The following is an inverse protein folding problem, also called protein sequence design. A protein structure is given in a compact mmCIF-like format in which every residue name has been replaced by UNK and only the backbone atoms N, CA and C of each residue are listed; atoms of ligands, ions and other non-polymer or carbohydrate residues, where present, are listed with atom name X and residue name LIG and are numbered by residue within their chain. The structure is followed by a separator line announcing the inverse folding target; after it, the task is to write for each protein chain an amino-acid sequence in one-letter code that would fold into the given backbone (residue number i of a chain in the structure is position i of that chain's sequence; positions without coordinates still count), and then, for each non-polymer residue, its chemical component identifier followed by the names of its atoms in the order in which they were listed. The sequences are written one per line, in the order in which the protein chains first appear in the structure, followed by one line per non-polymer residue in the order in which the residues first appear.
data_IF_080506370793
#
_entry.id   IF_080506370793
#
_cell.length_a   1.000
_cell.length_b   1.000
_cell.length_c   1.000
_cell.angle_alpha   90.00
_cell.angle_beta   90.00
_cell.angle_gamma   90.00
#
_symmetry.space_group_name_H-M   'P 1'
#
loop_
_entity.id
_entity.type
_entity.pdbx_description
1 polymer ?
#
# COMPACT_ATOMS: atom_id res chain seq x y z
N UNK A 1 16.18 35.36 -13.63
CA UNK A 1 15.39 35.01 -13.04
C UNK A 1 15.72 33.25 -12.64
N UNK A 2 15.70 32.83 -11.16
CA UNK A 2 16.46 30.96 -11.29
C UNK A 2 14.53 30.21 -11.05
N UNK A 3 15.08 28.98 -11.75
CA UNK A 3 14.26 27.78 -11.47
C UNK A 3 14.73 26.49 -10.43
N UNK A 4 14.18 25.95 -9.63
CA UNK A 4 14.51 25.29 -8.56
C UNK A 4 14.96 23.65 -9.82
N UNK A 5 15.92 23.26 -9.66
CA UNK A 5 15.79 21.85 -10.16
C UNK A 5 16.36 20.93 -9.47
N UNK A 6 16.20 19.76 -9.45
CA UNK A 6 16.45 18.69 -8.53
C UNK A 6 17.42 17.19 -9.04
N UNK A 7 18.81 17.69 -8.44
CA UNK A 7 19.39 16.29 -8.88
C UNK A 7 19.39 14.90 -8.23
N UNK A 8 19.43 14.27 -9.07
CA UNK A 8 18.93 12.64 -8.72
C UNK A 8 20.30 11.99 -8.57
N UNK A 9 20.36 11.24 -7.41
CA UNK A 9 21.29 10.75 -7.13
C UNK A 9 20.54 9.30 -6.30
N UNK A 10 20.57 8.25 -7.61
CA UNK A 10 19.82 7.00 -6.72
C UNK A 10 18.33 7.33 -6.39
N UNK A 11 18.52 7.04 -5.30
CA UNK A 11 17.01 7.22 -4.29
C UNK A 11 16.63 8.52 -3.79
N UNK A 12 17.32 9.32 -3.91
CA UNK A 12 17.44 10.77 -2.82
C UNK A 12 17.98 11.87 -4.02
N UNK A 13 17.95 13.07 -3.42
CA UNK A 13 17.78 14.20 -4.24
C UNK A 13 18.28 15.46 -3.53
N UNK A 14 19.12 16.39 -4.32
CA UNK A 14 19.63 17.95 -4.08
C UNK A 14 19.08 18.59 -4.48
N UNK A 15 18.31 19.89 -4.20
CA UNK A 15 18.04 21.03 -4.56
C UNK A 15 19.05 22.02 -5.14
N UNK A 16 18.79 22.63 -6.19
CA UNK A 16 19.47 23.18 -7.02
C UNK A 16 19.22 24.67 -7.60
N UNK A 17 19.34 25.45 -7.56
CA UNK A 17 18.85 26.83 -8.61
C UNK A 17 19.58 27.08 -9.58
N UNK A 18 19.30 26.92 -10.76
CA UNK A 18 19.78 27.15 -12.04
C UNK A 18 19.11 28.41 -12.56
N UNK A 19 19.89 28.80 -13.82
CA UNK A 19 19.46 30.21 -14.71
C UNK A 19 18.19 29.87 -15.03
N UNK A 20 17.37 30.25 -15.27
CA UNK A 20 16.00 29.96 -16.08
C UNK A 20 15.99 29.30 -17.81
N UNK A 21 17.33 29.98 -18.37
CA UNK A 21 17.57 29.69 -19.77
C UNK A 21 18.70 29.11 -20.13
N UNK A 22 18.97 27.69 -18.68
CA UNK A 22 19.60 27.16 -19.34
C UNK A 22 19.06 25.22 -19.25
N UNK A 23 19.54 25.09 -20.00
CA UNK A 23 18.93 23.26 -20.30
C UNK A 23 18.96 22.51 -19.36
N UNK A 24 17.79 21.78 -18.84
CA UNK A 24 18.11 20.28 -17.90
C UNK A 24 18.20 19.65 -18.38
N UNK A 25 19.34 18.78 -17.68
CA UNK A 25 20.29 17.25 -18.56
C UNK A 25 20.41 16.58 -17.54
N UNK A 26 19.98 15.23 -17.55
CA UNK A 26 20.95 14.54 -16.57
C UNK A 26 21.75 14.64 -16.48
N UNK A 27 22.17 14.29 -14.54
CA UNK A 27 21.33 13.83 -13.61
C UNK A 27 20.18 14.50 -12.79
N UNK A 28 19.98 15.61 -13.45
CA UNK A 28 19.02 16.84 -13.22
C UNK A 28 17.55 16.87 -13.92
N UNK A 29 16.49 17.08 -12.79
CA UNK A 29 15.13 17.44 -13.67
C UNK A 29 14.11 18.59 -12.78
N UNK A 30 13.04 18.90 -14.11
CA UNK A 30 12.58 20.17 -12.98
C UNK A 30 11.35 19.23 -12.54
N UNK A 31 10.96 18.03 -12.41
CA UNK A 31 9.93 17.40 -11.89
C UNK A 31 9.68 17.35 -10.15
N UNK A 32 8.42 17.93 -9.66
CA UNK A 32 8.48 17.93 -8.16
C UNK A 32 8.75 16.52 -7.47
N UNK A 33 10.01 16.23 -6.76
CA UNK A 33 9.91 15.18 -5.67
C UNK A 33 8.35 15.04 -4.94
N UNK A 34 7.66 13.86 -4.63
CA UNK A 34 6.87 13.53 -3.64
C UNK A 34 6.78 13.73 -2.54
N UNK A 35 6.32 14.62 -1.66
CA UNK A 35 6.15 15.27 -0.38
C UNK A 35 5.22 14.38 0.72
N UNK A 36 4.71 13.52 0.20
CA UNK A 36 3.64 12.36 0.96
C UNK A 36 4.68 11.60 2.31
N UNK A 37 4.79 11.62 3.27
CA UNK A 37 5.06 10.64 4.08
C UNK A 37 4.89 9.20 4.26
N UNK A 38 4.06 8.93 3.41
CA UNK A 38 3.64 7.79 3.42
C UNK A 38 3.71 7.09 1.89
N UNK A 39 5.04 8.02 0.98
CA UNK A 39 5.50 7.70 -0.17
C UNK A 39 7.19 7.89 -0.07
N UNK A 40 7.48 6.52 -0.53
CA UNK A 40 9.55 6.68 -0.43
C UNK A 40 9.55 6.45 -1.91
N UNK A 41 10.49 7.49 -2.62
CA UNK A 41 11.44 7.69 -3.55
C UNK A 41 12.04 6.33 -3.65
N UNK A 42 12.12 5.33 -5.05
CA UNK A 42 13.09 4.43 -5.22
C UNK A 42 13.84 4.73 -6.16
N UNK A 43 13.96 5.90 -6.95
CA UNK A 43 13.98 6.24 -8.08
C UNK A 43 13.52 7.31 -8.83
N UNK A 44 13.92 7.49 -9.88
CA UNK A 44 13.53 8.54 -11.31
C UNK A 44 13.63 7.58 -12.46
N UNK A 45 12.47 7.25 -13.25
CA UNK A 45 12.35 7.02 -14.40
C UNK A 45 12.26 8.17 -15.65
N UNK A 46 13.76 8.40 -16.11
CA UNK A 46 14.50 9.08 -17.43
C UNK A 46 13.66 9.08 -18.69
N UNK A 47 12.37 7.74 -18.97
CA UNK A 47 12.00 7.88 -20.57
C UNK A 47 10.64 9.02 -20.29
N UNK A 48 10.31 8.42 -18.75
CA UNK A 48 8.57 8.85 -18.61
C UNK A 48 8.73 9.94 -18.25
N UNK A 49 9.86 10.32 -17.67
CA UNK A 49 10.49 11.98 -16.97
C UNK A 49 9.52 12.16 -14.79
N UNK A 50 9.99 11.12 -14.77
CA UNK A 50 8.68 10.63 -13.56
C UNK A 50 9.46 10.57 -12.56
N UNK A 51 8.72 10.81 -11.27
CA UNK A 51 9.74 9.49 -9.54
C UNK A 51 8.96 8.96 -10.12
N UNK A 52 9.87 7.58 -9.48
CA UNK A 52 9.47 5.75 -9.41
C UNK A 52 9.44 6.47 -7.26
N UNK A 53 8.25 5.69 -7.14
CA UNK A 53 7.77 5.66 -5.49
C UNK A 53 6.96 4.24 -5.21
N UNK A 54 7.18 3.92 -4.22
CA UNK A 54 6.29 2.43 -3.66
C UNK A 54 5.59 3.60 -2.70
N UNK A 55 4.62 3.01 -2.08
CA UNK A 55 3.39 3.56 -0.80
C UNK A 55 4.08 2.19 0.35
N UNK A 56 4.12 3.37 1.34
CA UNK A 56 4.74 2.44 2.82
C UNK A 56 3.32 2.28 3.49
N UNK A 57 3.07 1.73 4.30
CA UNK A 57 2.21 1.56 4.99
C UNK A 57 2.28 1.51 6.70
N UNK A 58 2.11 2.50 7.38
CA UNK A 58 2.35 2.45 9.25
C UNK A 58 2.49 1.13 9.75
N UNK A 59 3.57 0.99 10.27
CA UNK A 59 3.37 -0.07 11.22
C UNK A 59 2.05 -0.29 12.07
N UNK A 60 1.64 0.47 12.73
CA UNK A 60 0.20 0.49 13.64
C UNK A 60 -0.75 0.01 12.29
N UNK A 61 -1.31 0.56 11.16
CA UNK A 61 -2.56 0.15 9.93
C UNK A 61 -2.26 -1.26 10.14
N UNK A 62 -0.94 -1.72 9.60
CA UNK A 62 -0.70 -2.81 9.32
C UNK A 62 -0.59 -4.18 10.25
N UNK A 63 -0.14 -3.77 11.91
CA UNK A 63 -0.78 -4.43 12.80
C UNK A 63 -2.23 -4.85 12.81
N UNK A 64 -3.29 -3.32 13.13
CA UNK A 64 -4.31 -3.61 13.11
C UNK A 64 -4.63 -4.70 12.10
N UNK A 65 -4.51 -4.09 10.62
CA UNK A 65 -5.11 -5.04 9.14
C UNK A 65 -4.61 -6.77 9.73
N UNK A 66 -3.77 -6.75 10.00
CA UNK A 66 -3.05 -8.66 10.60
C UNK A 66 -4.83 -8.73 11.57
N UNK A 67 -4.53 -8.25 13.02
CA UNK A 67 -5.34 -8.43 13.99
C UNK A 67 -6.65 -8.93 13.56
N UNK A 68 -7.32 -7.63 12.75
CA UNK A 68 -8.71 -7.80 11.99
C UNK A 68 -9.09 -8.97 11.03
N UNK A 69 -7.98 -9.54 10.17
CA UNK A 69 -7.94 -10.60 9.72
C UNK A 69 -7.66 -11.93 10.29
N UNK A 70 -7.13 -11.50 11.67
CA UNK A 70 -7.35 -12.82 12.80
C UNK A 70 -9.01 -13.08 13.16
N UNK A 71 -8.82 -11.96 13.79
CA UNK A 71 -10.70 -12.25 14.11
C UNK A 71 -11.58 -11.75 13.25
N UNK A 72 -11.56 -11.80 11.65
CA UNK A 72 -12.47 -12.58 11.06
C UNK A 72 -12.12 -14.10 11.20
N UNK A 73 -10.99 -14.73 10.97
CA UNK A 73 -10.97 -16.11 10.42
C UNK A 73 -11.22 -16.86 11.76
N UNK A 74 -11.38 -16.22 13.02
CA UNK A 74 -11.87 -16.79 14.76
C UNK A 74 -13.16 -16.73 14.08
N UNK A 75 -14.11 -15.70 13.87
CA UNK A 75 -15.82 -15.61 13.63
C UNK A 75 -16.09 -16.55 12.79
N UNK A 76 -15.45 -16.72 11.27
CA UNK A 76 -15.92 -17.39 10.56
C UNK A 76 -15.55 -18.87 10.67
N UNK A 77 -14.89 -18.94 11.83
CA UNK A 77 -14.59 -20.75 12.22
C UNK A 77 -15.64 -21.11 12.75
N UNK A 78 -15.80 -20.23 13.65
CA UNK A 78 -17.09 -19.95 14.83
C UNK A 78 -18.52 -20.41 14.23
N UNK A 79 -18.82 -19.52 13.17
CA UNK A 79 -20.07 -19.79 12.63
C UNK A 79 -20.41 -20.87 11.79
N UNK A 80 -18.95 -21.73 11.20
CA UNK A 80 -18.62 -22.91 10.50
C UNK A 80 -19.09 -24.17 11.69
N UNK A 81 -18.74 -23.70 12.63
CA UNK A 81 -18.66 -25.11 13.47
C UNK A 81 -20.35 -24.92 13.81
N UNK A 82 -20.71 -23.91 14.52
CA UNK A 82 -22.18 -23.40 14.35
C UNK A 82 -23.06 -23.98 13.58
N UNK A 83 -23.30 -23.94 12.44
CA UNK A 83 -23.77 -24.61 11.13
C UNK A 83 -23.74 -25.51 11.04
N UNK A 84 -22.84 -26.52 11.19
CA UNK A 84 -22.51 -27.87 11.22
C UNK A 84 -23.28 -27.90 12.51
N UNK A 85 -23.11 -28.30 13.51
CA UNK A 85 -24.14 -28.52 14.53
C UNK A 85 -25.36 -28.42 14.48
N UNK A 86 -26.02 -27.22 14.02
CA UNK A 86 -27.26 -26.81 13.69
C UNK A 86 -27.68 -28.24 12.45
N UNK A 87 -26.64 -27.97 11.52
CA UNK A 87 -27.48 -29.09 10.15
C UNK A 87 -27.71 -30.65 11.29
N UNK A 88 -26.71 -31.01 12.10
CA UNK A 88 -26.65 -32.18 12.31
C UNK A 88 -28.04 -32.43 13.49
N UNK A 89 -28.56 -31.71 13.78
CA UNK A 89 -29.39 -31.39 14.97
C UNK A 89 -30.69 -31.61 14.06
N UNK A 90 -30.71 -30.34 13.12
CA UNK A 90 -31.98 -30.64 12.25
C UNK A 90 -32.44 -32.07 11.37
N UNK A 91 -31.29 -32.44 11.22
CA UNK A 91 -31.27 -34.47 10.60
C UNK A 91 -31.54 -35.30 11.27
N UNK A 92 -31.51 -34.93 12.75
CA UNK A 92 -31.53 -35.61 14.03
C UNK A 92 -33.13 -35.65 14.08
N UNK A 93 -33.53 -34.33 14.29
CA UNK A 93 -35.12 -34.21 14.59
C UNK A 93 -36.21 -34.77 13.60
N UNK A 94 -35.43 -34.35 12.29
CA UNK A 94 -36.13 -35.21 10.72
C UNK A 94 -36.54 -36.63 10.76
N UNK A 95 -35.20 -37.36 11.40
CA UNK A 95 -35.13 -39.02 11.65
C UNK A 95 -36.11 -39.20 12.49
N UNK A 96 -36.50 -38.49 13.46
CA UNK A 96 -37.23 -38.76 14.88
C UNK A 96 -38.65 -38.62 14.65
N UNK A 97 -38.95 -37.62 13.38
CA UNK A 97 -40.61 -37.50 12.77
C UNK A 97 -40.99 -38.75 11.91
N UNK A 98 -40.08 -39.23 11.11
CA UNK A 98 -40.47 -40.31 10.71
C UNK A 98 -40.24 -42.19 10.81
N UNK A 99 -40.24 -42.08 12.81
CA UNK A 99 -40.31 -42.98 13.34
C UNK A 99 -41.64 -43.51 13.89
#
# INVERSE_FOLDING_TARGET
MSKKIYKITGNTYSVWEAPDDEVVTRPFTEVTPPSSEDVIIVGFDWVENKWQTVTSVPIPEYKALVQGVADLGEFVSQLQLTLTATDERVKKLESLKEA
#
